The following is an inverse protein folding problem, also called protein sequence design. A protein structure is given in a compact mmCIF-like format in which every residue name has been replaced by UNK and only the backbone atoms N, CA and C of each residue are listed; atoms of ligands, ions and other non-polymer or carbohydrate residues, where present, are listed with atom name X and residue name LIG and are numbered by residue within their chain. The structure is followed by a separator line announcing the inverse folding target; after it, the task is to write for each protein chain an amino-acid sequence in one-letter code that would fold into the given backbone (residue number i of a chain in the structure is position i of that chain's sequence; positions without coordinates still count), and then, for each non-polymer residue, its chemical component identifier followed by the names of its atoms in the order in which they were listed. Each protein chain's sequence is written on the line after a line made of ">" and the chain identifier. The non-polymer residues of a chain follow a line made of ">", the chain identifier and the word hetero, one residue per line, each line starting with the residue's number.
data_IF_927152425153
#
_entry.id   IF_927152425153
#
_cell.length_a   1.000
_cell.length_b   1.000
_cell.length_c   1.000
_cell.angle_alpha   90.00
_cell.angle_beta   90.00
_cell.angle_gamma   90.00
#
_symmetry.space_group_name_H-M   'P 1'
#
loop_
_entity.id
_entity.type
_entity.pdbx_description
1 polymer ?
#
# COMPACT_ATOMS: atom_id res chain seq x y z
N UNK A 1 9.10 29.39 -11.77
CA UNK A 1 7.97 28.52 -11.95
C UNK A 1 7.23 29.75 -11.20
N UNK A 2 5.90 29.89 -12.05
CA UNK A 2 4.83 30.60 -11.59
C UNK A 2 3.93 30.13 -10.20
N UNK A 3 3.45 31.19 -9.83
CA UNK A 3 3.30 30.87 -8.05
C UNK A 3 2.04 30.31 -7.67
N UNK A 4 0.99 29.80 -9.20
CA UNK A 4 -0.03 28.97 -9.61
C UNK A 4 0.66 27.70 -9.41
N UNK A 5 1.94 27.25 -10.34
CA UNK A 5 2.25 25.84 -10.33
C UNK A 5 2.78 25.28 -9.04
N UNK A 6 3.54 26.26 -8.32
CA UNK A 6 4.16 25.54 -6.67
C UNK A 6 2.51 25.43 -6.07
N UNK A 7 1.64 26.46 -5.88
CA UNK A 7 0.46 25.89 -5.14
C UNK A 7 -0.09 24.59 -5.85
N UNK A 8 0.04 24.18 -6.84
CA UNK A 8 -1.04 23.24 -7.66
C UNK A 8 -0.26 21.70 -7.28
N UNK A 9 1.83 21.79 -6.83
CA UNK A 9 1.67 21.09 -6.83
C UNK A 9 1.94 20.61 -5.22
N UNK A 10 1.95 21.43 -4.54
CA UNK A 10 1.93 21.89 -3.26
C UNK A 10 0.44 20.81 -2.69
N UNK A 11 -0.68 21.13 -3.65
CA UNK A 11 -2.18 20.54 -3.43
C UNK A 11 -2.02 19.31 -3.61
N UNK A 12 -1.87 18.59 -4.98
CA UNK A 12 -1.16 18.16 -5.27
C UNK A 12 -0.69 16.57 -4.65
N UNK A 13 0.73 17.31 -4.05
CA UNK A 13 1.04 16.27 -3.19
C UNK A 13 0.26 16.11 -1.71
N UNK A 14 -0.25 17.18 -0.97
CA UNK A 14 -0.56 16.77 0.00
C UNK A 14 -2.10 16.48 0.50
N UNK A 15 -2.82 16.98 -0.52
CA UNK A 15 -4.28 16.85 -0.10
C UNK A 15 -4.79 15.28 -0.82
N UNK A 16 -3.76 15.46 -2.13
CA UNK A 16 -4.19 13.92 -2.84
C UNK A 16 -3.79 12.79 -3.00
N UNK A 17 -1.64 13.08 -3.18
CA UNK A 17 -0.60 11.82 -2.83
C UNK A 17 -0.96 11.64 -1.44
N UNK A 18 -0.77 12.20 -0.60
CA UNK A 18 -0.65 12.15 1.02
C UNK A 18 -1.97 11.04 0.91
N UNK A 19 -2.65 11.12 1.17
CA UNK A 19 -4.22 10.16 1.97
C UNK A 19 -4.32 9.03 0.59
N UNK A 20 -4.23 9.24 -0.57
CA UNK A 20 -4.26 7.81 -1.45
C UNK A 20 -3.17 7.31 -0.48
N UNK A 21 -2.10 7.15 -0.56
CA UNK A 21 -0.61 6.60 -0.01
C UNK A 21 -1.40 5.71 1.46
N UNK A 22 -1.91 6.69 1.92
CA UNK A 22 -2.35 6.10 3.43
C UNK A 22 -3.62 4.87 3.25
N UNK A 23 -4.49 5.36 2.44
CA UNK A 23 -5.48 4.43 2.39
C UNK A 23 -4.61 2.95 1.78
N UNK A 24 -3.87 3.19 0.47
CA UNK A 24 -3.27 1.84 -0.09
C UNK A 24 -2.55 1.11 1.15
N UNK A 25 -2.14 1.37 1.82
CA UNK A 25 -1.32 1.21 3.25
C UNK A 25 -2.23 0.31 3.49
N UNK A 26 -3.22 1.12 4.14
CA UNK A 26 -4.18 0.43 4.71
C UNK A 26 -4.97 -0.59 4.37
N UNK A 27 -4.89 -1.01 3.20
CA UNK A 27 -5.05 -1.82 2.39
C UNK A 27 -4.30 -3.31 2.26
N UNK A 28 -3.26 -2.59 2.14
CA UNK A 28 -2.53 -3.76 1.89
C UNK A 28 -2.25 -4.35 3.16
N UNK A 29 -1.85 -3.68 4.65
CA UNK A 29 -1.57 -3.77 5.67
C UNK A 29 -2.74 -4.90 5.93
N UNK A 30 -4.70 -4.71 6.10
CA UNK A 30 -5.03 -5.86 5.96
C UNK A 30 -5.39 -7.12 4.92
N UNK A 31 -4.55 -7.18 3.76
CA UNK A 31 -4.41 -8.15 2.90
C UNK A 31 -3.76 -9.21 3.58
N UNK A 32 -2.22 -8.37 4.08
CA UNK A 32 -1.14 -9.02 5.10
C UNK A 32 -1.68 -9.66 6.23
N UNK A 33 -2.86 -9.18 6.71
CA UNK A 33 -3.15 -9.66 7.97
C UNK A 33 -4.57 -10.90 7.48
N UNK A 34 -5.06 -10.77 6.43
CA UNK A 34 -6.12 -12.31 6.03
C UNK A 34 -4.75 -13.29 5.66
N UNK A 35 -3.36 -13.12 4.83
CA UNK A 35 -2.81 -14.13 4.37
C UNK A 35 -2.21 -14.77 5.81
N UNK A 36 -1.85 -14.10 6.45
CA UNK A 36 -1.33 -14.45 7.87
C UNK A 36 -2.89 -15.69 8.64
N UNK A 37 -3.64 -14.64 8.47
CA UNK A 37 -5.00 -15.23 9.04
C UNK A 37 -4.70 -16.65 8.24
N UNK A 38 -5.05 -16.99 7.42
CA UNK A 38 -5.38 -18.11 6.73
C UNK A 38 -4.45 -18.74 6.78
N UNK A 39 -3.11 -18.79 6.86
CA UNK A 39 -1.86 -19.49 6.64
C UNK A 39 -2.15 -20.16 8.56
N UNK A 40 -2.29 -19.43 9.48
CA UNK A 40 -2.43 -19.93 10.92
C UNK A 40 -3.38 -20.93 11.05
N UNK A 41 -4.81 -20.85 9.98
CA UNK A 41 -5.97 -21.19 10.49
C UNK A 41 -5.75 -22.76 9.94
N UNK A 42 -4.76 -22.80 8.58
CA UNK A 42 -4.43 -23.92 8.22
C UNK A 42 -3.64 -25.08 8.64
N UNK A 43 -2.02 -24.12 9.57
CA UNK A 43 -1.19 -24.99 10.04
C UNK A 43 -1.10 -24.90 11.61
N UNK A 44 -1.96 -24.18 11.84
CA UNK A 44 -1.99 -24.30 13.35
C UNK A 44 -3.21 -25.15 13.69
N UNK A 45 -4.47 -24.73 13.26
CA UNK A 45 -5.69 -25.21 13.82
C UNK A 45 -6.24 -26.86 13.04
N UNK A 46 -5.21 -26.66 12.07
CA UNK A 46 -5.27 -27.94 10.88
C UNK A 46 -7.18 -27.85 10.28
N UNK A 47 -7.56 -26.26 10.81
CA UNK A 47 -8.81 -25.74 9.92
C UNK A 47 -8.57 -25.17 8.53
N UNK A 48 -9.09 -26.22 7.35
CA UNK A 48 -9.13 -26.25 6.24
C UNK A 48 -10.32 -25.13 5.63
N UNK A 49 -10.56 -24.13 6.21
CA UNK A 49 -11.60 -23.67 5.83
C UNK A 49 -11.38 -22.60 4.38
N UNK A 50 -10.23 -22.30 4.28
CA UNK A 50 -10.05 -21.57 2.96
C UNK A 50 -9.09 -22.23 2.67
N UNK A 51 -8.70 -22.72 1.51
CA UNK A 51 -7.85 -23.63 0.68
C UNK A 51 -6.78 -22.80 0.36
N UNK A 52 -5.87 -23.34 0.94
CA UNK A 52 -3.95 -23.01 0.33
C UNK A 52 -3.70 -22.40 -0.55
N UNK A 53 -3.95 -22.86 -1.57
CA UNK A 53 -4.39 -22.02 -3.11
C UNK A 53 -4.71 -20.62 -2.81
N UNK A 54 -5.90 -20.16 -2.02
CA UNK A 54 -6.18 -18.74 -2.29
C UNK A 54 -5.29 -18.36 -1.25
N UNK A 55 -3.77 -19.03 -0.02
CA UNK A 55 -3.08 -17.97 0.19
C UNK A 55 -2.14 -17.60 -0.51
N UNK A 56 -1.76 -18.29 -1.49
CA UNK A 56 -0.59 -19.04 -2.51
C UNK A 56 -1.06 -17.41 -3.49
N UNK A 57 -2.62 -17.25 -4.03
CA UNK A 57 -2.53 -16.06 -5.02
C UNK A 57 -2.87 -15.03 -3.94
N UNK A 58 -2.90 -15.12 -2.75
CA UNK A 58 -3.14 -13.03 -1.95
C UNK A 58 -1.91 -12.86 -1.61
N UNK A 59 -0.78 -14.38 -1.91
CA UNK A 59 0.78 -13.42 -1.83
C UNK A 59 0.91 -12.64 -2.25
N UNK A 60 0.58 -12.89 -4.21
CA UNK A 60 1.03 -12.41 -5.26
C UNK A 60 0.27 -10.68 -5.42
N UNK A 61 -0.78 -10.87 -4.54
CA UNK A 61 -1.57 -9.61 -4.52
C UNK A 61 -1.32 -8.96 -3.61
N UNK A 62 -0.50 -8.99 -2.51
CA UNK A 62 -0.21 -8.78 -1.16
C UNK A 62 1.15 -8.08 -1.67
N UNK A 63 2.24 -9.06 -2.33
CA UNK A 63 3.21 -8.69 -3.45
C UNK A 63 3.02 -7.04 -3.69
N UNK A 64 2.21 -7.28 -4.76
CA UNK A 64 1.93 -6.35 -6.14
C UNK A 64 1.56 -4.59 -5.16
N UNK A 65 0.91 -4.86 -4.29
CA UNK A 65 0.47 -3.43 -3.44
C UNK A 65 1.29 -3.17 -2.50
N UNK A 66 1.65 -3.49 -1.99
CA UNK A 66 3.27 -3.44 -1.31
C UNK A 66 4.31 -2.72 -1.69
N UNK A 67 4.48 -3.14 -3.31
CA UNK A 67 5.61 -2.73 -4.17
C UNK A 67 4.92 -1.35 -4.52
N UNK A 68 3.54 -1.67 -5.08
CA UNK A 68 2.83 -0.24 -5.48
C UNK A 68 2.83 1.09 -4.29
N UNK A 69 2.68 0.72 -3.03
CA UNK A 69 2.73 1.45 -1.94
C UNK A 69 4.12 1.53 -1.23
N UNK A 70 4.84 0.87 -1.27
CA UNK A 70 6.47 1.91 -1.38
C UNK A 70 6.87 2.40 -2.45
N UNK A 71 6.39 2.48 -3.74
CA UNK A 71 6.72 3.57 -4.72
C UNK A 71 6.48 4.68 -4.44
N UNK A 72 4.60 4.33 -4.45
CA UNK A 72 4.21 6.03 -3.71
C UNK A 72 5.08 6.72 -2.72
N UNK A 73 5.09 5.91 -2.02
CA UNK A 73 5.87 6.33 -0.54
C UNK A 73 7.21 7.01 -0.89
N UNK A 74 7.61 6.31 -1.59
CA UNK A 74 9.25 7.16 -2.32
C UNK A 74 8.96 8.58 -3.14
N UNK A 75 7.75 8.51 -3.88
CA UNK A 75 7.48 9.89 -4.55
C UNK A 75 6.62 10.93 -4.07
N UNK A 76 5.70 10.47 -2.71
CA UNK A 76 5.32 11.60 -2.01
C UNK A 76 5.92 12.12 -0.92
N UNK A 77 6.41 11.20 -0.34
CA UNK A 77 7.22 11.84 1.08
C UNK A 77 8.78 12.28 1.00
N UNK A 78 9.36 11.45 -0.04
CA UNK A 78 10.76 11.61 -0.23
C UNK A 78 11.42 12.60 -1.68
N UNK A 79 10.94 12.21 -2.76
CA UNK A 79 11.06 13.02 -3.91
C UNK A 79 10.13 14.30 -3.67
N UNK A 80 9.25 14.01 -3.46
CA UNK A 80 8.17 15.23 -4.20
C UNK A 80 8.43 16.71 -3.19
N UNK A 81 8.66 16.43 -1.88
CA UNK A 81 9.34 17.20 -0.94
C UNK A 81 10.69 18.21 -1.59
N UNK A 82 11.46 16.37 -1.61
CA UNK A 82 12.64 17.64 -2.62
C UNK A 82 13.02 18.05 -3.29
N UNK A 83 11.87 17.63 -4.48
CA UNK A 83 11.62 19.15 -5.68
C UNK A 83 10.83 20.18 -5.56
N UNK A 84 10.22 20.26 -4.11
CA UNK A 84 9.54 21.67 -4.17
C UNK A 84 10.01 22.76 -2.73
N UNK A 85 11.27 22.19 -2.76
CA UNK A 85 12.34 23.00 -1.84
C UNK A 85 13.49 23.83 -2.52
#
# INVERSE_FOLDING_TARGET
>A
MALTDILSIGYTITFLGKPLVIYLGIITYSLVFLQVFIAFSNLKLHKQWIPFSVHRKLGYVVLAMATIHAVLVGMFWFLAPLAAG
#
